data_IF_129331491344
#
_entry.id   IF_129331491344
#
_cell.length_a   1.000
_cell.length_b   1.000
_cell.length_c   1.000
_cell.angle_alpha   90.00
_cell.angle_beta   90.00
_cell.angle_gamma   90.00
#
_symmetry.space_group_name_H-M   'P 1'
#
loop_
_entity.id
_entity.type
_entity.pdbx_description
1 polymer ?
#
# COMPACT_ATOMS: atom_id res chain seq x y z
N UNK A 1 -1.40 -8.48 12.04
CA UNK A 1 -2.52 -9.50 11.56
C UNK A 1 -3.09 -9.45 9.89
N UNK A 2 -2.59 -9.89 9.43
CA UNK A 2 -2.81 -10.13 8.33
C UNK A 2 -4.64 -11.03 8.07
N UNK A 3 -5.12 -11.51 6.89
CA UNK A 3 -5.74 -12.77 6.58
C UNK A 3 -5.24 -13.44 5.99
N UNK A 4 -3.68 -13.61 5.30
CA UNK A 4 -2.25 -14.50 5.33
C UNK A 4 -2.60 -15.85 5.89
N UNK A 5 -3.18 -16.77 5.62
CA UNK A 5 -2.68 -18.20 6.86
C UNK A 5 -2.67 -19.06 5.92
N UNK A 6 -1.15 -19.58 5.58
CA UNK A 6 -0.37 -20.27 5.03
C UNK A 6 -0.67 -21.81 6.00
N UNK A 7 -0.59 -22.95 5.73
CA UNK A 7 -0.33 -24.03 6.07
C UNK A 7 0.67 -25.24 6.45
N UNK A 8 2.00 -24.62 4.97
CA UNK A 8 3.08 -24.75 5.40
C UNK A 8 3.76 -23.85 4.96
N UNK A 9 5.18 -24.36 5.26
CA UNK A 9 6.75 -23.11 4.19
C UNK A 9 6.24 -23.17 2.83
N UNK A 10 6.17 -24.84 2.33
CA UNK A 10 6.16 -24.73 0.54
C UNK A 10 4.44 -23.70 0.21
N UNK A 11 3.58 -23.25 1.12
CA UNK A 11 2.23 -22.02 0.94
C UNK A 11 3.25 -21.07 1.13
N UNK A 12 3.62 -20.70 1.68
CA UNK A 12 4.70 -19.44 1.26
C UNK A 12 5.53 -19.35 0.47
N UNK A 13 6.41 -19.78 0.18
CA UNK A 13 7.40 -19.70 -1.01
C UNK A 13 6.18 -19.84 -2.23
N UNK A 14 5.65 -20.85 -2.64
CA UNK A 14 4.62 -20.80 -3.38
C UNK A 14 3.90 -19.53 -3.44
N UNK A 15 3.47 -18.90 -2.47
CA UNK A 15 2.73 -17.05 -2.49
C UNK A 15 3.94 -16.24 -3.09
N UNK A 16 5.14 -16.15 -2.44
CA UNK A 16 6.43 -15.67 -2.53
C UNK A 16 6.49 -15.16 -4.40
N UNK A 17 6.76 -16.82 -4.82
CA UNK A 17 7.10 -16.60 -5.93
C UNK A 17 5.98 -16.18 -7.03
N UNK A 18 4.47 -16.42 -6.72
CA UNK A 18 3.64 -15.46 -7.01
C UNK A 18 3.62 -13.99 -7.02
N UNK A 19 3.80 -13.82 -6.08
CA UNK A 19 3.70 -12.44 -6.02
C UNK A 19 4.66 -11.70 -6.90
N UNK A 20 5.81 -12.47 -6.47
CA UNK A 20 7.23 -11.82 -7.25
C UNK A 20 6.97 -11.98 -8.81
N UNK A 21 6.86 -12.86 -9.13
CA UNK A 21 6.26 -12.80 -10.96
C UNK A 21 4.83 -12.49 -11.69
N UNK A 22 4.31 -11.62 -10.49
CA UNK A 22 2.97 -10.83 -10.73
C UNK A 22 3.21 -9.86 -12.19
N UNK A 23 2.51 -9.56 -13.23
CA UNK A 23 2.58 -8.42 -13.99
C UNK A 23 1.31 -7.37 -13.17
N UNK A 24 1.63 -6.15 -13.08
CA UNK A 24 1.28 -5.36 -12.20
C UNK A 24 0.66 -3.87 -13.24
N UNK A 25 -0.49 -3.70 -13.60
CA UNK A 25 -1.09 -2.65 -14.48
C UNK A 25 -1.22 -1.22 -13.82
N UNK A 26 -1.53 -1.17 -13.12
CA UNK A 26 -1.40 -0.52 -12.09
C UNK A 26 -0.21 0.53 -11.46
N UNK A 27 0.00 1.79 -11.58
CA UNK A 27 1.28 2.21 -11.12
C UNK A 27 0.85 2.35 -9.14
N UNK A 28 -0.09 3.05 -8.61
CA UNK A 28 -0.60 2.55 -7.54
C UNK A 28 -2.25 2.55 -7.26
N UNK A 29 -2.13 2.54 -6.62
CA UNK A 29 -3.84 2.02 -5.88
C UNK A 29 -4.39 2.68 -4.28
N UNK A 30 -5.65 3.28 -3.72
CA UNK A 30 -6.19 3.34 -2.66
C UNK A 30 -7.14 2.77 -2.49
N UNK A 31 -7.36 1.82 -1.13
CA UNK A 31 -8.18 1.30 -0.83
C UNK A 31 -8.94 1.55 0.54
N UNK A 32 -9.84 2.65 0.48
CA UNK A 32 -10.25 3.58 1.70
C UNK A 32 -11.61 4.65 1.28
N UNK A 33 -12.12 4.84 2.44
CA UNK A 33 -13.51 5.92 2.15
C UNK A 33 -12.95 6.81 2.82
N UNK A 34 -13.76 7.69 2.37
CA UNK A 34 -13.94 9.28 3.07
C UNK A 34 -14.42 9.02 4.43
N UNK A 35 -13.97 10.09 5.22
CA UNK A 35 -14.98 9.76 6.62
C UNK A 35 -15.77 11.59 6.28
N UNK A 36 -17.24 10.99 5.95
CA UNK A 36 -18.13 12.20 5.71
C UNK A 36 -18.56 12.99 6.28
N UNK A 37 -17.79 13.03 8.00
CA UNK A 37 -17.99 14.22 8.93
C UNK A 37 -16.98 14.69 9.39
N UNK A 38 -15.29 14.38 8.43
CA UNK A 38 -14.35 15.41 8.79
C UNK A 38 -14.18 16.35 7.31
N UNK A 39 -14.06 17.75 7.94
CA UNK A 39 -13.86 18.75 7.10
C UNK A 39 -11.79 18.68 6.82
N UNK A 40 -11.80 18.74 5.33
CA UNK A 40 -10.60 18.43 5.17
C UNK A 40 -9.68 16.70 5.12
N UNK A 41 -10.86 15.84 4.97
CA UNK A 41 -10.12 14.59 5.11
C UNK A 41 -8.81 14.14 3.93
N UNK A 42 -7.46 14.05 4.51
CA UNK A 42 -7.03 13.49 4.04
C UNK A 42 -7.24 12.17 3.30
N UNK A 43 -7.77 11.69 3.45
CA UNK A 43 -8.55 10.28 2.96
C UNK A 43 -9.12 10.77 1.40
N UNK A 44 -9.59 12.16 1.41
CA UNK A 44 -10.73 12.60 0.40
C UNK A 44 -9.93 13.12 -0.77
N UNK A 45 -8.57 14.04 0.09
CA UNK A 45 -7.47 14.05 -1.24
C UNK A 45 -6.91 12.92 -1.70
N UNK A 46 -6.32 12.11 -1.18
CA UNK A 46 -6.06 10.95 -2.18
C UNK A 46 -7.11 10.10 -3.03
N UNK A 47 -8.38 10.18 -2.61
CA UNK A 47 -9.59 9.27 -3.69
C UNK A 47 -9.39 10.51 -4.74
N UNK A 48 -9.47 11.74 -4.49
CA UNK A 48 -9.29 12.59 -5.54
C UNK A 48 -8.06 12.44 -6.59
N UNK A 49 -6.92 12.53 -6.09
CA UNK A 49 -5.67 12.47 -6.84
C UNK A 49 -5.66 11.28 -7.73
N UNK A 50 -5.98 9.70 -7.02
CA UNK A 50 -6.31 8.57 -7.55
C UNK A 50 -7.07 8.74 -9.20
N UNK A 51 -8.54 9.37 -8.65
CA UNK A 51 -9.07 9.29 -9.19
C UNK A 51 -8.67 10.47 -10.97
N UNK A 52 -8.09 11.22 -10.62
CA UNK A 52 -7.81 12.35 -11.64
C UNK A 52 -5.94 12.06 -12.18
N UNK A 53 -5.88 10.25 -11.64
CA UNK A 53 -4.49 9.69 -11.89
C UNK A 53 -4.69 8.95 -13.50
N UNK A 54 -6.32 8.58 -13.33
CA UNK A 54 -6.59 7.69 -14.73
C UNK A 54 -6.61 6.21 -14.17
N UNK A 55 -6.09 5.69 -15.64
CA UNK A 55 -5.79 4.17 -15.22
C UNK A 55 -4.56 3.75 -14.62
N UNK A 56 -3.50 5.05 -14.47
CA UNK A 56 -2.42 4.67 -13.24
C UNK A 56 -2.81 4.41 -12.25
N UNK A 57 -3.61 4.78 -11.28
CA UNK A 57 -4.45 4.40 -10.34
C UNK A 57 -5.84 3.98 -10.13
N UNK A 58 -6.02 2.76 -8.90
CA UNK A 58 -6.97 1.86 -8.69
C UNK A 58 -7.60 2.32 -7.51
N UNK A 59 -8.91 2.23 -7.77
CA UNK A 59 -9.93 2.94 -6.30
C UNK A 59 -10.32 1.43 -5.81
N UNK A 60 -10.15 1.32 -4.32
CA UNK A 60 -11.50 0.61 -3.97
C UNK A 60 -12.19 1.61 -2.74
N UNK A 61 -13.36 1.83 -3.56
CA UNK A 61 -14.28 2.48 -2.27
C UNK A 61 -14.72 1.66 -1.20
N UNK A 62 -14.34 2.47 -0.35
CA UNK A 62 -14.49 0.89 1.22
C UNK A 62 -15.62 1.51 1.77
N UNK A 63 -16.89 2.70 1.52
CA UNK A 63 -17.72 2.79 2.02
C UNK A 63 -18.45 1.69 2.31
N UNK A 64 -19.30 2.15 3.68
CA UNK A 64 -19.92 1.57 4.28
C UNK A 64 -19.76 -0.48 4.16
N UNK A 65 -20.24 -1.32 4.31
CA UNK A 65 -19.41 -3.04 4.38
C UNK A 65 -18.33 -3.40 3.06
N UNK A 66 -18.20 -3.02 1.88
CA UNK A 66 -17.44 -3.24 0.97
C UNK A 66 -16.56 -3.47 1.29
N UNK A 67 -15.66 -3.27 2.09
CA UNK A 67 -14.02 -3.88 3.24
C UNK A 67 -14.30 -4.08 4.27
N UNK A 68 -15.32 -4.77 4.80
CA UNK A 68 -15.85 -5.04 6.46
C UNK A 68 -15.63 -6.51 6.50
N UNK A 69 -15.81 -7.24 5.24
CA UNK A 69 -15.04 -8.86 5.29
C UNK A 69 -13.69 -8.80 4.52
N UNK A 70 -12.76 -8.03 4.26
CA UNK A 70 -11.98 -8.22 3.51
C UNK A 70 -12.75 -9.13 2.29
N UNK A 71 -11.73 -9.60 1.31
CA UNK A 71 -10.51 -9.99 1.60
C UNK A 71 -9.98 -9.96 -0.43
N UNK A 72 -10.63 -10.16 -0.94
CA UNK A 72 -10.40 -10.73 -2.37
C UNK A 72 -10.42 -8.90 -3.43
N UNK A 73 -11.34 -8.51 -3.06
CA UNK A 73 -11.04 -6.82 -3.70
C UNK A 73 -10.33 -6.40 -3.46
N UNK A 74 -9.83 -5.73 -2.20
CA UNK A 74 -8.54 -4.91 -1.64
C UNK A 74 -7.06 -6.41 -2.32
N UNK A 75 -7.47 -7.28 -2.04
CA UNK A 75 -5.75 -7.93 -2.65
C UNK A 75 -5.78 -8.02 -3.95
N UNK A 76 -6.46 -7.84 -4.80
CA UNK A 76 -6.75 -8.13 -6.02
C UNK A 76 -6.17 -6.81 -6.23
N UNK A 77 -6.20 -5.88 -5.79
CA UNK A 77 -5.96 -4.45 -6.00
C UNK A 77 -4.59 -3.69 -6.05
N UNK A 78 -4.36 -4.52 -4.42
CA UNK A 78 -3.10 -4.61 -4.18
C UNK A 78 -1.98 -5.47 -5.06
N UNK A 79 -2.26 -6.93 -5.47
CA UNK A 79 -1.92 -7.32 -6.73
C UNK A 79 -1.56 -7.05 -7.85
N UNK A 80 -2.33 -6.16 -8.22
CA UNK A 80 -2.12 -5.42 -9.57
C UNK A 80 -1.61 -4.13 -9.73
N UNK A 81 -0.92 -3.43 -8.67
CA UNK A 81 -0.36 -2.11 -8.29
C UNK A 81 0.62 -1.91 -7.58
N UNK A 82 2.12 -1.74 -8.31
CA UNK A 82 3.05 -1.37 -7.61
C UNK A 82 2.87 -1.07 -6.42
N UNK A 83 2.53 0.28 -6.07
CA UNK A 83 2.28 1.23 -4.87
C UNK A 83 1.33 0.76 -4.37
N UNK A 84 0.81 1.23 -3.05
CA UNK A 84 -0.40 0.93 -2.18
C UNK A 84 -0.48 2.15 -1.46
N UNK A 85 -1.61 3.21 -1.77
CA UNK A 85 -1.35 4.50 -0.63
C UNK A 85 -1.70 3.86 1.17
N UNK A 86 -0.87 4.21 2.27
CA UNK A 86 -0.80 4.06 3.09
C UNK A 86 -1.47 5.13 4.27
N UNK A 87 -2.81 5.74 4.41
CA UNK A 87 -2.86 6.93 5.05
C UNK A 87 -2.98 6.17 6.68
N UNK A 88 -2.57 7.40 7.46
CA UNK A 88 -3.34 7.00 9.11
C UNK A 88 -4.70 6.32 9.13
N UNK A 89 -4.94 5.49 9.88
CA UNK A 89 -5.83 5.55 10.55
C UNK A 89 -6.54 5.98 11.75
N UNK A 90 -7.78 5.53 12.50
CA UNK A 90 -8.10 5.83 13.41
C UNK A 90 -7.11 6.08 14.10
N UNK A 91 -6.19 4.26 14.52
CA UNK A 91 -5.57 4.11 15.21
C UNK A 91 -3.96 4.64 14.47
N UNK A 92 -3.02 4.26 14.80
CA UNK A 92 -1.31 4.23 14.18
C UNK A 92 -1.31 3.16 13.45
N UNK A 93 -1.78 1.62 13.72
CA UNK A 93 -1.99 0.60 13.65
C UNK A 93 -2.87 0.03 11.97
N UNK A 94 -2.17 -0.46 10.67
CA UNK A 94 -3.30 -0.69 10.22
C UNK A 94 -2.94 -2.11 10.01
N UNK A 95 -4.01 -2.99 9.41
CA UNK A 95 -4.38 -4.20 9.07
C UNK A 95 -3.49 -4.11 7.38
N UNK A 96 -4.39 -3.06 6.93
CA UNK A 96 -3.75 -2.81 5.29
C UNK A 96 -2.43 -2.45 5.04
N UNK A 97 -1.44 -2.37 5.78
CA UNK A 97 -0.29 -2.11 5.48
C UNK A 97 0.38 -2.83 5.00
N UNK A 98 0.14 -4.02 6.08
CA UNK A 98 0.76 -5.87 5.79
C UNK A 98 -0.34 -6.67 4.74
N UNK A 99 -1.17 -6.49 4.57
CA UNK A 99 -2.26 -7.52 3.54
C UNK A 99 -1.52 -6.52 2.18
N UNK A 100 -1.28 -5.28 1.94
CA UNK A 100 -0.36 -4.36 0.95
C UNK A 100 1.03 -4.94 0.39
N UNK A 101 1.27 -5.68 1.83
CA UNK A 101 3.04 -6.53 1.86
C UNK A 101 2.80 -7.47 1.12
N UNK A 102 1.89 -8.46 1.39
CA UNK A 102 1.92 -9.68 1.58
C UNK A 102 1.04 -9.87 0.04
N UNK A 103 0.58 -8.69 -0.94
CA UNK A 103 0.31 -8.89 -1.95
C UNK A 103 1.50 -8.30 -2.76
N UNK A 104 2.66 -8.32 -2.01
CA UNK A 104 4.06 -7.62 -2.81
C UNK A 104 3.62 -5.95 -3.21
N UNK A 105 3.02 -5.72 -3.06
CA UNK A 105 2.58 -3.70 -3.37
C UNK A 105 3.27 -3.34 -2.01
N UNK A 106 4.29 -2.10 -2.55
CA UNK A 106 5.34 -1.59 -2.37
C UNK A 106 4.71 -0.02 -1.08
N UNK A 107 4.48 0.12 0.17
CA UNK A 107 3.64 0.63 0.67
C UNK A 107 4.42 2.33 0.79
N UNK A 108 3.11 3.15 0.46
CA UNK A 108 3.53 4.39 0.53
C UNK A 108 3.36 5.02 1.71
N UNK A 109 3.79 5.74 2.21
CA UNK A 109 3.54 6.36 3.77
C UNK A 109 3.04 7.89 3.60
N UNK A 110 2.59 8.14 4.67
CA UNK A 110 2.41 9.80 4.82
C UNK A 110 2.73 10.57 6.11
N UNK A 111 3.06 9.53 7.32
CA UNK A 111 3.24 9.78 8.30
C UNK A 111 4.11 9.36 8.66
N UNK A 112 5.32 9.81 9.09
CA UNK A 112 6.84 9.19 10.10
C UNK A 112 6.85 8.15 10.97
N UNK A 113 5.72 8.62 11.92
CA UNK A 113 4.91 7.40 12.80
C UNK A 113 4.56 6.12 12.42
N UNK A 114 4.05 6.25 11.72
CA UNK A 114 2.83 5.33 10.96
C UNK A 114 4.13 4.02 9.92
N UNK A 115 5.27 4.77 9.59
CA UNK A 115 5.86 4.35 8.91
C UNK A 115 7.12 3.38 9.40
N UNK A 116 7.64 3.75 10.50
CA UNK A 116 8.87 3.55 11.35
C UNK A 116 8.92 3.77 12.79
N UNK A 117 8.03 4.50 13.87
CA UNK A 117 8.02 3.77 15.10
C UNK A 117 7.55 2.80 15.29
N UNK A 118 6.38 2.51 14.99
CA UNK A 118 5.27 1.37 15.60
C UNK A 118 5.33 -0.14 15.09
N UNK A 119 6.82 -0.59 14.25
CA UNK A 119 6.77 -1.42 13.63
C UNK A 119 8.64 -2.17 13.46
N UNK A 120 8.68 -0.91 14.26
CA UNK A 120 10.37 -0.92 13.97
C UNK A 120 10.54 -2.01 14.43
N UNK A 121 10.47 -3.23 15.07
CA UNK A 121 11.04 -4.76 15.43
C UNK A 121 10.37 -5.24 14.49
N UNK A 122 9.57 -5.08 13.45
CA UNK A 122 8.95 -6.11 12.44
C UNK A 122 8.60 -5.41 10.88
N UNK A 123 9.50 -4.18 10.93
CA UNK A 123 9.45 -3.91 9.56
C UNK A 123 10.92 -3.87 9.43
N UNK A 124 11.63 -3.71 8.30
CA UNK A 124 13.39 -3.98 7.62
C UNK A 124 13.42 -2.38 8.37
N UNK A 125 15.15 -2.77 8.37
CA UNK A 125 15.62 -1.22 9.04
C UNK A 125 16.23 -0.17 7.95
N UNK A 126 16.03 -0.64 6.98
CA UNK A 126 16.18 0.66 5.82
C UNK A 126 14.74 1.00 5.19
N UNK A 127 14.23 1.87 5.69
CA UNK A 127 12.57 2.20 5.24
C UNK A 127 12.40 2.55 3.57
N UNK A 128 13.57 3.45 3.07
CA UNK A 128 13.28 3.20 1.85
C UNK A 128 13.67 2.13 0.91
N UNK A 129 14.03 0.94 1.60
CA UNK A 129 14.20 -0.60 1.02
C UNK A 129 12.98 -0.98 0.45
N UNK A 130 12.10 -0.60 1.09
CA UNK A 130 10.44 -1.29 0.90
C UNK A 130 9.75 -0.14 0.78
N UNK A 131 9.79 0.76 0.88
CA UNK A 131 8.88 1.82 1.32
C UNK A 131 9.03 3.28 0.54
N UNK A 132 7.92 3.92 0.12
CA UNK A 132 8.25 5.73 -0.22
C UNK A 132 7.10 6.23 0.77
N UNK A 133 7.93 7.34 1.39
CA UNK A 133 7.71 8.53 2.30
C UNK A 133 7.11 9.73 0.81
N UNK A 134 6.00 10.02 1.57
CA UNK A 134 5.51 11.72 1.17
C UNK A 134 4.95 12.26 1.99
N UNK A 135 5.57 13.42 2.39
CA UNK A 135 4.77 13.96 3.63
C UNK A 135 3.23 14.57 3.24
N UNK A 136 2.34 14.26 4.27
CA UNK A 136 1.03 14.12 3.95
C UNK A 136 1.09 15.98 3.10
N UNK A 137 1.76 17.11 4.34
CA UNK A 137 1.60 18.66 4.16
C UNK A 137 2.00 19.06 2.57
N UNK A 138 2.81 18.34 2.16
CA UNK A 138 3.20 18.39 0.49
C UNK A 138 2.08 17.82 -0.18
N UNK A 139 1.41 16.65 0.10
CA UNK A 139 0.53 16.07 -0.54
C UNK A 139 -0.43 17.39 -1.18
N UNK A 140 -0.64 18.19 0.56
CA UNK A 140 -1.67 18.84 0.43
C UNK A 140 -1.69 20.27 -0.18
N UNK A 141 -0.23 20.63 -0.14
CA UNK A 141 0.21 21.77 -1.05
C UNK A 141 0.21 21.92 -2.47
N UNK A 142 -0.11 20.40 -3.25
CA UNK A 142 -0.43 20.43 -4.11
C UNK A 142 0.40 19.12 -5.55
N UNK A 143 1.21 18.58 -4.08
CA UNK A 143 1.93 17.83 -4.54
C UNK A 143 1.67 16.22 -5.30
N UNK A 144 1.71 15.97 -6.75
CA UNK A 144 0.76 15.07 -7.11
C UNK A 144 2.01 13.69 -6.57
N UNK A 145 1.12 13.00 -6.26
CA UNK A 145 1.68 11.62 -5.65
C UNK A 145 2.31 10.60 -7.04
N UNK A 146 1.56 10.58 -8.01
CA UNK A 146 1.76 9.63 -9.64
C UNK A 146 2.99 10.52 -9.76
N UNK A 147 3.65 12.11 -10.01
CA UNK A 147 4.67 11.88 -10.36
C UNK A 147 5.56 12.07 -9.53
N UNK A 148 5.21 11.84 -8.11
CA UNK A 148 6.43 10.95 -7.14
C UNK A 148 6.74 9.69 -7.54
N UNK A 149 6.06 8.95 -7.85
CA UNK A 149 5.74 7.57 -8.04
C UNK A 149 6.33 7.50 -9.25
N UNK A 150 6.33 8.09 -10.11
CA UNK A 150 6.96 7.90 -12.00
C UNK A 150 8.45 8.37 -11.81
N UNK A 151 9.05 8.69 -10.74
CA UNK A 151 10.44 9.13 -10.52
C UNK A 151 11.08 7.76 -10.18
N UNK A 152 10.44 6.88 -9.86
CA UNK A 152 11.39 4.83 -9.42
C UNK A 152 11.45 4.80 -10.70
N UNK A 153 12.67 4.33 -10.85
CA UNK A 153 12.77 3.12 -12.19
C UNK A 153 12.02 1.92 -11.97
N UNK A 154 12.13 0.97 -12.86
CA UNK A 154 11.49 -0.13 -12.85
C UNK A 154 12.47 -1.40 -12.12
N UNK A 155 14.09 -0.79 -12.28
CA UNK A 155 14.98 -1.44 -11.56
C UNK A 155 14.93 -1.78 -10.31
N UNK A 156 14.19 0.13 -9.27
CA UNK A 156 13.87 0.13 -7.99
C UNK A 156 13.07 -0.46 -7.36
N UNK A 157 11.52 0.28 -8.54
CA UNK A 157 10.57 -0.77 -7.86
C UNK A 157 10.87 -2.31 -7.59
N UNK A 158 11.28 -3.17 -8.89
CA UNK A 158 11.58 -4.35 -8.71
C UNK A 158 12.52 -4.48 -7.40
N UNK A 159 13.77 -3.58 -6.82
CA UNK A 159 14.66 -4.37 -5.85
C UNK A 159 13.62 -3.71 -4.29
N UNK A 160 12.73 -2.80 -4.56
CA UNK A 160 11.82 -2.92 -2.88
C UNK A 160 10.76 -3.74 -3.20
N UNK A 161 10.00 -3.94 -4.40
CA UNK A 161 9.52 -5.69 -4.47
C UNK A 161 9.96 -6.64 -3.92
N UNK A 162 11.48 -6.63 -3.91
CA UNK A 162 11.95 -7.87 -3.79
C UNK A 162 11.76 -7.66 -2.03
N UNK A 163 12.51 -7.00 -1.44
CA UNK A 163 12.42 -6.27 -0.24
C UNK A 163 10.95 -6.85 0.61
N UNK A 164 9.84 -6.13 0.03
CA UNK A 164 8.97 -6.54 0.35
C UNK A 164 8.36 -7.88 0.43
N UNK A 165 8.37 -9.01 -0.18
CA UNK A 165 8.37 -10.11 -0.73
C UNK A 165 9.42 -10.96 0.90
N UNK A 166 10.76 -10.70 0.50
CA UNK A 166 11.31 -11.32 1.70
C UNK A 166 10.65 -11.08 3.05
N UNK A 167 10.17 -10.17 3.62
CA UNK A 167 9.12 -9.70 4.36
C UNK A 167 8.20 -10.31 4.89
N UNK A 168 7.76 -11.31 3.82
CA UNK A 168 5.93 -11.87 3.85
C UNK A 168 6.56 -13.02 5.14
N UNK A 169 6.07 -13.13 6.49
CA UNK A 169 6.54 -14.32 7.05
C UNK A 169 6.24 -15.43 6.40
N UNK A 170 7.59 -16.20 7.18
CA UNK A 170 8.34 -17.77 7.07
C UNK A 170 7.66 -18.52 7.77
#
# INVERSE_FOLDING_TARGET
PTGFHPQTDTDVVLWQDFVRSRERHALFCFAGATRGFIKNDFRGLLLSQCRDSGESCRVVDCAGTRCANGTSEILETFLDSEFCLQPRGDSFTRRSIFDCMVAGSIPVFFWKRTAYFQYEWFLPGEAESYSVFIHRDEVKNGTSIKSVLERFSKEEVKRMREKVVEFIPK
#
